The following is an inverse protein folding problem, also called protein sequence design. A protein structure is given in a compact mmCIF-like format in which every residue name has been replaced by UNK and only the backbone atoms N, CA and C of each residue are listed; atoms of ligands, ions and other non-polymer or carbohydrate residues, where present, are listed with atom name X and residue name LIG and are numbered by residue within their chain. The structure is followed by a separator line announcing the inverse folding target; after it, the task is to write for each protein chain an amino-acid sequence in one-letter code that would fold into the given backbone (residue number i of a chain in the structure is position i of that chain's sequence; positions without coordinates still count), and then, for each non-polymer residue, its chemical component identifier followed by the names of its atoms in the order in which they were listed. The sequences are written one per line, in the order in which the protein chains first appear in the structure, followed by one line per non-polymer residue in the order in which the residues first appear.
data_IF_935336868493
#
_entry.id   IF_935336868493
#
_cell.length_a   1.000
_cell.length_b   1.000
_cell.length_c   1.000
_cell.angle_alpha   90.00
_cell.angle_beta   90.00
_cell.angle_gamma   90.00
#
_symmetry.space_group_name_H-M   'P 1'
#
loop_
_entity.id
_entity.type
_entity.pdbx_description
1 polymer ?
#
# COMPACT_ATOMS: atom_id res chain seq x y z
N UNK A 1 -6.21 -10.67 10.80
CA UNK A 1 -6.93 -11.15 9.65
C UNK A 1 -6.51 -10.84 8.32
N UNK A 2 -6.94 -11.90 7.58
CA UNK A 2 -6.48 -11.05 5.91
C UNK A 2 -7.15 -9.93 5.48
N UNK A 3 -8.36 -9.61 5.56
CA UNK A 3 -9.13 -8.27 5.01
C UNK A 3 -8.19 -7.21 5.86
N UNK A 4 -8.27 -7.25 7.17
CA UNK A 4 -7.73 -6.31 7.39
C UNK A 4 -6.04 -5.99 7.28
N UNK A 5 -5.53 -6.65 6.82
CA UNK A 5 -3.96 -6.72 6.59
C UNK A 5 -3.64 -6.22 5.01
N UNK A 6 -4.89 -6.71 4.24
CA UNK A 6 -5.31 -6.10 3.01
C UNK A 6 -5.18 -4.91 3.10
N UNK A 7 -6.64 -4.26 3.38
CA UNK A 7 -6.91 -2.88 3.92
C UNK A 7 -5.31 -2.36 4.20
N UNK A 8 -5.23 -2.39 5.11
CA UNK A 8 -3.73 -2.03 5.66
C UNK A 8 -2.90 -1.86 4.30
N UNK A 9 -2.45 -2.58 3.77
CA UNK A 9 -1.19 -2.34 2.52
C UNK A 9 -1.91 -1.76 1.48
N UNK A 10 -3.37 -1.59 1.18
CA UNK A 10 -3.95 -0.44 0.60
C UNK A 10 -3.59 0.90 0.62
N UNK A 11 -4.18 0.98 1.79
CA UNK A 11 -3.74 2.54 2.61
C UNK A 11 -2.30 2.91 2.78
N UNK A 12 -1.55 1.85 2.78
CA UNK A 12 -0.11 2.44 2.68
C UNK A 12 0.41 2.47 1.29
N UNK A 13 0.22 2.16 -0.01
CA UNK A 13 0.07 2.57 -1.23
C UNK A 13 -0.67 3.67 -1.29
N UNK A 14 -1.98 4.18 -1.14
CA UNK A 14 -2.33 5.58 -0.88
C UNK A 14 -2.02 6.67 0.10
N UNK A 15 -0.63 6.21 1.07
CA UNK A 15 0.15 7.21 1.26
C UNK A 15 1.03 7.59 0.70
N UNK A 16 1.50 6.98 -0.17
CA UNK A 16 2.63 7.36 -1.11
C UNK A 16 2.21 7.87 -2.44
N UNK A 17 0.84 7.31 -3.29
CA UNK A 17 0.56 7.64 -4.61
C UNK A 17 -1.07 7.61 -4.57
N UNK A 18 -1.80 7.96 -3.53
CA UNK A 18 -2.77 8.30 -3.38
C UNK A 18 -3.36 9.47 -3.89
N UNK A 19 -4.17 9.87 -4.26
CA UNK A 19 -4.96 11.03 -4.74
C UNK A 19 -5.35 11.97 -3.41
N UNK A 20 -5.19 13.38 -3.21
CA UNK A 20 -5.56 13.73 -1.87
C UNK A 20 -6.80 14.20 -2.18
N UNK A 21 -8.02 14.38 -3.11
CA UNK A 21 -9.28 14.27 -2.64
C UNK A 21 -9.70 13.04 -2.43
N UNK A 22 -9.09 11.79 -2.64
CA UNK A 22 -10.09 10.77 -2.01
C UNK A 22 -9.28 10.48 -0.77
N UNK A 23 -8.26 10.54 -0.31
CA UNK A 23 -7.66 9.84 0.99
C UNK A 23 -7.38 11.10 2.19
N UNK A 24 -7.59 12.39 1.48
CA UNK A 24 -7.77 13.81 2.64
C UNK A 24 -6.73 14.04 2.84
N UNK A 25 -5.56 13.55 2.53
CA UNK A 25 -4.10 13.55 2.68
C UNK A 25 -3.30 14.52 1.83
N UNK A 26 -2.04 15.03 1.43
CA UNK A 26 -1.47 15.86 0.99
C UNK A 26 -0.90 14.31 0.12
N UNK A 27 -0.58 14.38 -1.11
CA UNK A 27 0.37 12.92 -2.16
C UNK A 27 1.83 13.09 -1.52
N UNK A 28 1.84 11.73 -0.81
CA UNK A 28 3.42 11.40 -0.26
C UNK A 28 3.46 11.78 1.10
N UNK A 29 2.22 11.67 1.69
CA UNK A 29 2.68 12.15 3.39
C UNK A 29 2.90 10.95 3.88
N UNK A 30 2.84 9.77 3.43
CA UNK A 30 3.88 8.87 4.50
C UNK A 30 5.28 8.81 4.00
N UNK A 31 5.87 9.18 2.53
CA UNK A 31 7.13 9.46 2.83
C UNK A 31 7.76 11.06 3.85
N UNK A 32 6.76 11.86 3.43
CA UNK A 32 7.40 13.28 4.61
C UNK A 32 7.34 12.83 6.05
N UNK A 33 6.48 12.32 6.43
CA UNK A 33 6.23 11.39 7.54
C UNK A 33 7.56 10.53 8.41
N UNK A 34 7.70 9.85 7.03
CA UNK A 34 8.75 8.75 7.00
C UNK A 34 8.13 7.61 7.71
N UNK A 35 6.98 7.19 7.34
CA UNK A 35 5.98 6.71 7.86
C UNK A 35 6.96 4.82 7.47
N UNK A 36 7.35 4.21 8.26
CA UNK A 36 7.61 2.32 8.62
C UNK A 36 6.54 2.14 7.67
N UNK A 37 6.17 1.43 6.13
CA UNK A 37 5.30 0.62 6.03
C UNK A 37 6.11 -0.55 4.95
N UNK A 38 4.98 -1.57 4.90
CA UNK A 38 5.54 -2.96 3.82
C UNK A 38 6.11 -2.64 2.41
N UNK A 39 5.28 -1.35 1.88
CA UNK A 39 5.75 -1.13 0.72
C UNK A 39 6.82 -0.42 0.54
N UNK A 40 7.49 0.74 1.57
CA UNK A 40 8.72 0.89 1.77
C UNK A 40 9.56 0.11 2.00
N UNK A 41 9.84 -1.09 3.14
CA UNK A 41 10.41 -2.24 3.37
C UNK A 41 10.57 -2.61 2.04
N UNK A 42 9.52 -3.17 1.18
CA UNK A 42 10.18 -3.82 -0.27
C UNK A 42 10.58 -3.16 -1.30
N UNK A 43 10.25 -1.83 -1.02
CA UNK A 43 11.08 -0.76 -2.36
C UNK A 43 12.61 -0.81 -1.71
N UNK A 44 12.96 -1.17 -0.58
CA UNK A 44 14.32 -0.85 0.17
C UNK A 44 15.04 -1.88 -0.46
N UNK A 45 14.40 -2.85 -0.18
CA UNK A 45 15.07 -4.78 -0.60
C UNK A 45 15.53 -4.82 -1.92
N UNK A 46 14.13 -4.47 -2.79
CA UNK A 46 14.35 -4.57 -4.32
C UNK A 46 15.29 -3.53 -5.18
N UNK A 47 15.37 -2.23 -4.37
CA UNK A 47 16.52 -1.58 -4.85
C UNK A 47 17.82 -1.66 -4.16
N UNK A 48 17.80 -2.38 -3.45
CA UNK A 48 19.19 -2.42 -2.39
C UNK A 48 19.89 -3.59 -3.36
N UNK A 49 19.20 -4.70 -3.99
CA UNK A 49 19.46 -5.27 -4.99
C UNK A 49 19.75 -5.08 -6.70
N UNK A 50 18.99 -4.10 -7.18
CA UNK A 50 19.05 -3.55 -8.12
C UNK A 50 19.56 -2.60 -8.50
N UNK A 51 19.30 -1.01 -7.55
CA UNK A 51 19.73 0.16 -7.86
C UNK A 51 20.33 0.41 -6.41
N UNK A 52 21.67 0.31 -6.23
CA UNK A 52 21.87 0.77 -4.70
C UNK A 52 22.12 2.19 -4.28
N UNK A 53 22.17 2.90 -5.27
CA UNK A 53 22.02 4.44 -5.66
C UNK A 53 20.60 4.72 -4.82
N UNK A 54 19.86 4.55 -6.06
CA UNK A 54 17.93 4.82 -5.51
C UNK A 54 18.06 3.77 -4.09
N UNK A 55 18.62 3.11 -3.41
CA UNK A 55 18.11 2.91 -2.41
C UNK A 55 18.62 3.82 -1.38
N UNK A 56 19.90 4.03 -1.78
CA UNK A 56 20.49 5.41 -0.63
C UNK A 56 20.03 6.75 -0.70
N UNK A 57 19.64 7.01 -1.76
CA UNK A 57 18.48 7.82 -2.20
C UNK A 57 17.06 7.83 -1.18
N UNK A 58 16.69 7.43 -1.03
CA UNK A 58 15.36 6.23 -0.35
C UNK A 58 15.51 6.77 1.52
N UNK A 59 17.34 6.04 1.46
CA UNK A 59 17.35 5.93 2.70
C UNK A 59 17.78 7.68 3.38
N UNK A 60 17.94 8.74 2.53
CA UNK A 60 18.46 9.80 2.71
C UNK A 60 17.35 10.47 2.65
N UNK A 61 16.82 10.82 2.32
CA UNK A 61 15.63 11.63 1.89
C UNK A 61 13.99 11.22 2.66
N UNK A 62 13.61 9.96 3.13
CA UNK A 62 12.42 9.20 3.56
C UNK A 62 12.58 9.86 5.30
N UNK A 63 11.23 10.71 5.38
CA UNK A 63 11.13 11.52 6.52
C UNK A 63 12.09 12.30 6.82
N UNK A 64 13.17 12.92 5.97
CA UNK A 64 13.83 14.32 6.02
C UNK A 64 13.41 15.85 5.26
N UNK A 65 12.78 15.24 4.26
CA UNK A 65 12.35 15.83 3.42
C UNK A 65 10.40 16.45 3.41
N UNK A 66 10.48 17.70 2.75
CA UNK A 66 8.86 18.12 2.63
C UNK A 66 8.90 18.62 1.73
N UNK A 67 10.16 18.54 0.48
CA UNK A 67 10.20 19.16 -1.10
C UNK A 67 9.16 18.71 -1.53
N UNK A 68 8.21 18.59 -2.55
CA UNK A 68 7.35 18.30 -3.38
C UNK A 68 8.00 17.25 -4.33
N UNK A 69 9.12 18.40 -5.12
CA UNK A 69 10.31 17.06 -5.96
C UNK A 69 11.11 16.40 -5.45
N UNK A 70 11.04 16.27 -4.52
CA UNK A 70 11.92 15.33 -3.58
C UNK A 70 11.24 14.04 -3.75
N UNK A 71 10.00 14.26 -2.55
CA UNK A 71 8.77 13.53 -2.60
C UNK A 71 8.49 12.79 -3.52
N UNK A 72 8.37 13.52 -5.29
CA UNK A 72 7.65 12.93 -6.39
C UNK A 72 8.68 11.97 -6.72
N UNK A 73 10.36 12.25 -6.99
CA UNK A 73 11.72 11.62 -7.09
C UNK A 73 11.38 10.28 -6.54
N UNK A 74 11.31 9.97 -5.13
CA UNK A 74 10.82 9.45 -4.05
C UNK A 74 9.70 8.21 -4.14
N UNK A 75 8.41 8.33 -4.33
CA UNK A 75 7.61 8.11 -5.24
C UNK A 75 7.71 7.40 -6.13
N UNK A 76 8.59 7.85 -7.48
CA UNK A 76 9.46 7.62 -8.94
C UNK A 76 10.31 6.15 -8.45
N UNK A 77 10.96 6.55 -7.58
CA UNK A 77 12.21 5.42 -7.22
C UNK A 77 11.05 3.80 -6.94
N UNK A 78 9.87 4.28 -5.25
CA UNK A 78 9.55 3.19 -5.02
C UNK A 78 8.86 2.27 -6.42
N UNK A 79 7.87 3.20 -7.20
CA UNK A 79 7.27 2.60 -8.18
C UNK A 79 8.10 1.95 -9.75
N UNK A 80 9.53 2.38 -9.70
CA UNK A 80 10.06 1.93 -10.29
C UNK A 80 10.64 0.19 -9.90
N UNK A 81 10.47 0.06 -8.55
CA UNK A 81 10.94 -0.96 -7.75
C UNK A 81 10.57 -2.06 -7.93
N UNK A 82 9.40 -2.42 -8.33
CA UNK A 82 7.94 -3.30 -8.48
C UNK A 82 7.38 -3.49 -7.36
N UNK A 83 7.78 -2.80 -6.46
CA UNK A 83 6.93 -3.36 -4.67
C UNK A 83 5.89 -2.91 -5.13
N UNK A 84 5.12 -1.64 -5.57
CA UNK A 84 3.75 -1.75 -5.43
C UNK A 84 3.21 -2.95 -6.25
N UNK A 85 3.70 -3.39 -7.16
CA UNK A 85 3.02 -4.65 -7.82
C UNK A 85 2.63 -5.59 -7.29
N UNK A 86 4.11 -5.92 -6.10
CA UNK A 86 4.02 -6.76 -5.44
C UNK A 86 3.11 -6.92 -4.02
N UNK A 87 3.13 -5.97 -3.67
CA UNK A 87 1.81 -5.21 -2.85
C UNK A 87 0.14 -5.67 -3.86
N UNK A 88 -0.01 -5.24 -4.55
CA UNK A 88 -0.79 -5.52 -5.48
C UNK A 88 -1.60 -6.74 -5.11
N UNK A 89 -0.59 -7.76 -6.01
CA UNK A 89 -0.48 -9.16 -5.71
C UNK A 89 -0.79 -9.96 -4.30
N UNK A 90 -0.13 -9.53 -3.20
CA UNK A 90 -0.74 -9.98 -1.99
C UNK A 90 -2.17 -9.13 -1.34
N UNK A 91 -2.63 -8.02 -1.86
CA UNK A 91 -3.85 -7.47 -1.20
C UNK A 91 -4.74 -8.53 -1.94
N UNK A 92 -4.83 -8.54 -3.40
CA UNK A 92 -5.84 -9.90 -3.88
C UNK A 92 -5.79 -11.20 -3.67
N UNK A 93 -4.59 -11.40 -3.09
CA UNK A 93 -4.46 -13.02 -2.20
C UNK A 93 -5.36 -12.99 -0.87
N UNK A 94 -4.78 -11.61 -0.46
CA UNK A 94 -5.27 -11.52 0.82
C UNK A 94 -6.86 -11.74 0.78
N UNK A 95 -7.56 -10.95 0.29
CA UNK A 95 -8.87 -10.71 -0.15
C UNK A 95 -9.73 -11.84 -0.32
N UNK A 96 -9.07 -13.10 -1.36
CA UNK A 96 -9.33 -13.80 -1.55
C UNK A 96 -9.69 -14.81 -0.67
N UNK A 97 -8.39 -14.69 0.31
CA UNK A 97 -8.38 -15.81 1.74
C UNK A 97 -9.54 -15.53 2.92
N UNK A 98 -9.50 -14.04 2.72
CA UNK A 98 -10.27 -13.26 3.50
C UNK A 98 -11.67 -13.84 3.78
N UNK A 99 -12.32 -13.68 2.07
CA UNK A 99 -13.55 -13.73 1.57
C UNK A 99 -13.87 -15.33 1.71
N UNK A 100 -12.76 -16.22 1.27
CA UNK A 100 -13.02 -17.71 1.50
C UNK A 100 -13.43 -18.22 2.85
N UNK A 101 -12.66 -17.43 3.75
CA UNK A 101 -12.92 -17.60 5.19
C UNK A 101 -14.29 -17.65 5.64
N UNK A 102 -14.78 -16.12 5.22
CA UNK A 102 -16.30 -16.21 5.26
C UNK A 102 -16.94 -16.70 5.02
N UNK A 103 -16.73 -17.36 3.55
CA UNK A 103 -18.21 -18.70 3.31
C UNK A 103 -18.02 -19.48 4.01
N UNK A 104 -16.46 -20.12 4.22
CA UNK A 104 -16.35 -21.48 5.18
C UNK A 104 -17.37 -21.39 6.79
N UNK A 105 -17.42 -20.07 7.39
CA UNK A 105 -17.66 -19.76 8.29
C UNK A 105 -19.33 -20.01 8.86
N UNK A 106 -20.01 -20.14 7.56
CA UNK A 106 -21.36 -20.37 7.12
C UNK A 106 -22.24 -19.31 8.28
N UNK A 107 -21.86 -17.86 8.10
CA UNK A 107 -22.65 -17.49 8.45
C UNK A 107 -24.03 -16.98 7.62
N UNK A 108 -24.88 -15.94 8.25
CA UNK A 108 -26.68 -15.76 7.81
C UNK A 108 -25.58 -15.45 5.88
N UNK A 109 -26.30 -15.73 5.17
CA UNK A 109 -25.91 -14.87 3.52
C UNK A 109 -26.07 -13.71 3.19
N UNK A 110 -27.02 -12.89 4.09
CA UNK A 110 -27.11 -11.70 3.64
C UNK A 110 -25.71 -10.54 4.33
N UNK A 111 -25.50 -11.37 6.04
CA UNK A 111 -24.67 -11.16 6.55
C UNK A 111 -22.64 -11.47 5.70
N UNK A 112 -23.03 -12.39 4.85
CA UNK A 112 -22.01 -12.67 4.19
C UNK A 112 -21.75 -12.16 2.85
N UNK A 113 -22.61 -11.27 2.27
CA UNK A 113 -22.74 -10.50 1.48
C UNK A 113 -22.56 -9.41 1.59
N UNK A 114 -23.00 -9.01 2.62
CA UNK A 114 -22.41 -7.50 2.73
C UNK A 114 -21.38 -7.28 3.53
N UNK A 115 -20.63 -7.80 4.08
CA UNK A 115 -19.12 -8.18 4.79
C UNK A 115 -18.09 -8.17 3.25
N UNK A 116 -18.84 -9.08 2.59
CA UNK A 116 -17.88 -9.39 1.08
C UNK A 116 -18.09 -8.14 0.40
N UNK A 117 -19.57 -7.59 -0.16
CA UNK A 117 -19.25 -6.04 -0.72
C UNK A 117 -18.53 -5.03 0.18
N UNK A 118 -18.53 -5.00 1.46
CA UNK A 118 -17.51 -4.09 2.49
C UNK A 118 -16.35 -4.57 1.82
N UNK A 119 -15.52 -5.46 1.93
CA UNK A 119 -14.48 -5.93 2.31
C UNK A 119 -14.28 -6.02 0.33
N UNK A 120 -14.38 -5.92 -0.31
CA UNK A 120 -14.16 -5.60 -1.73
C UNK A 120 -13.92 -4.01 -1.85
N UNK A 121 -14.75 -3.68 -1.37
CA UNK A 121 -15.23 -1.58 -1.48
C UNK A 121 -13.81 -0.79 -0.66
N UNK A 122 -13.26 -1.57 0.49
CA UNK A 122 -11.93 -0.99 1.46
C UNK A 122 -11.16 -1.93 0.49
N UNK A 123 -10.82 -2.99 0.25
CA UNK A 123 -9.53 -3.33 -0.94
C UNK A 123 -9.37 -2.60 -2.07
N UNK A 124 -10.30 -2.12 -2.91
CA UNK A 124 -10.34 -1.93 -4.39
C UNK A 124 -10.69 -0.14 -4.22
N UNK A 125 -10.35 0.26 -3.41
CA UNK A 125 -9.95 1.32 -2.84
C UNK A 125 -8.74 1.82 -3.69
N UNK A 126 -8.94 3.02 -4.41
CA UNK A 126 -7.93 3.59 -5.54
C UNK A 126 -7.75 4.91 -5.68
N UNK A 127 -6.21 5.73 -5.10
CA UNK A 127 -6.34 7.10 -5.48
C UNK A 127 -7.48 7.87 -4.76
#
# INVERSE_FOLDING_TARGET
HDIGIAYQLRDDQLGVFGDPAVTGKPAGDDLREGKRTELLALALQRADESDPHAAATLRKLIGHTSDPQELSRLAQIIADSGAPEEIERRIDALTQSGLQHLHAAKVDPTVTETLEQLAIKATARRK
#
